data_IF_693429544582
#
_entry.id   IF_693429544582
#
_cell.length_a   1.000
_cell.length_b   1.000
_cell.length_c   1.000
_cell.angle_alpha   90.00
_cell.angle_beta   90.00
_cell.angle_gamma   90.00
#
_symmetry.space_group_name_H-M   'P 1'
#
loop_
_entity.id
_entity.type
_entity.pdbx_description
1 polymer ?
#
# COMPACT_ATOMS: atom_id res chain seq x y z
N UNK A 1 -12.29 15.16 -21.26
CA UNK A 1 -12.67 14.07 -20.22
C UNK A 1 -12.17 13.77 -18.83
N UNK A 2 -12.12 14.50 -17.99
CA UNK A 2 -10.93 13.78 -16.39
C UNK A 2 -11.31 12.59 -16.33
N UNK A 3 -11.17 11.18 -16.23
CA UNK A 3 -11.34 10.39 -15.43
C UNK A 3 -10.88 10.58 -13.91
N UNK A 4 -12.02 10.75 -13.23
CA UNK A 4 -11.61 11.17 -11.80
C UNK A 4 -10.75 9.09 -11.45
N UNK A 5 -9.85 9.74 -11.28
CA UNK A 5 -9.36 8.05 -10.79
C UNK A 5 -9.15 8.11 -9.26
N UNK A 6 -10.42 7.31 -9.03
CA UNK A 6 -10.94 6.91 -7.42
C UNK A 6 -9.85 5.94 -7.36
N UNK A 7 -9.54 5.75 -5.66
CA UNK A 7 -8.88 4.59 -5.44
C UNK A 7 -10.29 3.41 -5.28
N UNK A 8 -9.61 2.24 -5.70
CA UNK A 8 -11.02 1.07 -6.59
C UNK A 8 -10.51 0.11 -5.35
N UNK A 9 -11.52 -0.82 -4.43
CA UNK A 9 -11.28 -1.94 -3.91
C UNK A 9 -11.55 -3.05 -4.71
N UNK A 10 -10.88 -4.22 -5.33
CA UNK A 10 -11.14 -5.02 -6.37
C UNK A 10 -12.03 -6.26 -5.25
N UNK A 11 -12.15 -6.10 -4.41
CA UNK A 11 -12.79 -7.61 -3.14
C UNK A 11 -12.39 -8.05 -2.46
N UNK A 12 -12.71 -8.77 -1.41
CA UNK A 12 -12.25 -9.48 -0.43
C UNK A 12 -11.77 -10.65 -0.38
N UNK A 13 -10.89 -11.11 -0.27
CA UNK A 13 -10.37 -12.24 -0.20
C UNK A 13 -10.52 -13.32 1.32
N UNK A 14 -11.45 -14.74 1.04
CA UNK A 14 -11.99 -15.78 1.87
C UNK A 14 -11.12 -16.45 2.77
N UNK A 15 -10.40 -16.57 3.99
CA UNK A 15 -9.94 -16.85 4.60
C UNK A 15 -10.51 -18.30 5.06
N UNK A 16 -9.88 -19.56 5.73
CA UNK A 16 -10.68 -20.53 6.23
C UNK A 16 -10.62 -20.20 7.60
N UNK A 17 -11.85 -20.51 8.23
CA UNK A 17 -11.97 -19.81 9.65
C UNK A 17 -12.68 -18.63 9.45
N UNK A 18 -12.93 -17.29 8.63
CA UNK A 18 -13.92 -16.22 8.85
C UNK A 18 -15.52 -16.50 9.45
N UNK A 19 -15.83 -15.98 10.44
CA UNK A 19 -16.88 -16.15 10.49
C UNK A 19 -18.38 -15.28 9.36
N UNK A 20 -19.34 -16.04 9.00
CA UNK A 20 -19.84 -15.76 7.52
C UNK A 20 -19.90 -14.22 8.16
N UNK A 21 -20.16 -13.38 6.85
CA UNK A 21 -20.32 -11.71 6.92
C UNK A 21 -19.41 -11.03 7.32
N UNK A 22 -17.98 -11.69 7.80
CA UNK A 22 -16.83 -10.41 8.36
C UNK A 22 -16.07 -9.84 7.30
N UNK A 23 -16.17 -10.57 6.26
CA UNK A 23 -14.83 -9.83 4.41
C UNK A 23 -16.10 -9.03 4.36
N UNK A 24 -17.18 -8.92 4.40
CA UNK A 24 -18.47 -7.50 3.82
C UNK A 24 -18.61 -6.79 4.70
N UNK A 25 -18.33 -7.26 6.35
CA UNK A 25 -18.75 -5.53 7.08
C UNK A 25 -16.85 -4.93 7.22
N UNK A 26 -16.12 -5.67 6.98
CA UNK A 26 -14.58 -5.04 7.38
C UNK A 26 -14.53 -4.14 5.92
N UNK A 27 -14.67 -4.60 4.29
CA UNK A 27 -14.58 -4.61 3.28
C UNK A 27 -15.43 -3.13 3.26
N UNK A 28 -17.16 -2.57 3.79
CA UNK A 28 -17.57 -1.32 3.96
C UNK A 28 -16.71 -0.49 4.88
N UNK A 29 -16.23 -0.99 6.06
CA UNK A 29 -15.72 -0.31 6.49
C UNK A 29 -14.07 0.21 5.97
N UNK A 30 -13.61 -0.40 5.52
CA UNK A 30 -12.41 -0.23 4.32
C UNK A 30 -12.61 1.13 3.26
N UNK A 31 -13.95 0.67 2.47
CA UNK A 31 -14.16 2.00 1.71
C UNK A 31 -14.56 3.12 2.40
N UNK A 32 -14.92 3.19 3.53
CA UNK A 32 -15.80 4.36 4.12
C UNK A 32 -13.99 5.22 4.77
N UNK A 33 -13.19 4.29 5.76
CA UNK A 33 -11.37 4.95 5.54
C UNK A 33 -10.88 5.34 4.23
N UNK A 34 -10.68 4.63 2.98
CA UNK A 34 -10.31 5.30 2.13
C UNK A 34 -11.05 6.35 1.41
N UNK A 35 -12.53 6.45 1.40
CA UNK A 35 -13.49 7.38 0.94
C UNK A 35 -12.84 8.92 1.97
N UNK A 36 -12.52 8.73 3.20
CA UNK A 36 -12.36 9.73 3.97
C UNK A 36 -10.61 10.11 3.71
N UNK A 37 -9.94 9.22 3.45
CA UNK A 37 -8.59 9.49 3.30
C UNK A 37 -7.92 9.88 1.62
N UNK A 38 -8.97 9.62 0.81
CA UNK A 38 -8.89 9.93 -0.32
C UNK A 38 -8.99 11.21 -0.90
N UNK A 39 -7.57 11.78 -1.70
CA UNK A 39 -7.43 13.01 -2.09
C UNK A 39 -6.73 12.97 -3.54
N UNK A 40 -7.10 13.46 -4.64
CA UNK A 40 -6.75 13.33 -5.67
C UNK A 40 -5.10 14.33 -5.81
N UNK A 41 -4.10 12.78 -6.75
CA UNK A 41 -3.08 13.31 -6.76
C UNK A 41 -2.04 12.98 -5.60
N UNK A 42 -2.32 12.83 -4.16
CA UNK A 42 -1.58 12.02 -3.16
C UNK A 42 -1.53 10.64 -2.80
N UNK A 43 -0.87 10.17 -2.11
CA UNK A 43 -0.88 8.22 -1.25
C UNK A 43 -1.50 8.65 -0.23
N UNK A 44 -3.05 7.94 -0.35
CA UNK A 44 -3.76 7.60 0.80
C UNK A 44 -3.84 6.22 1.54
N UNK A 45 -2.46 5.47 1.31
CA UNK A 45 -2.66 4.21 1.59
C UNK A 45 -2.66 3.96 3.63
N UNK A 46 -1.78 4.56 3.91
CA UNK A 46 -1.29 4.94 5.10
C UNK A 46 -2.35 4.76 6.30
N UNK A 47 -2.77 6.20 5.78
CA UNK A 47 -4.19 6.77 6.15
C UNK A 47 -5.33 6.35 6.62
N UNK A 48 -5.38 5.72 5.20
CA UNK A 48 -6.64 4.47 5.00
C UNK A 48 -6.82 3.45 5.80
N UNK A 49 -5.48 3.07 6.29
CA UNK A 49 -5.11 1.38 6.99
C UNK A 49 -5.19 1.74 8.17
N UNK A 50 -4.69 3.06 9.06
CA UNK A 50 -5.21 4.07 9.93
C UNK A 50 -6.04 3.64 10.73
N UNK A 51 -6.95 4.58 9.82
CA UNK A 51 -8.84 4.95 9.75
C UNK A 51 -9.22 3.50 10.06
N UNK A 52 -9.02 2.58 9.32
CA UNK A 52 -9.17 1.79 9.10
C UNK A 52 -9.81 0.75 10.80
N UNK A 53 -7.88 0.64 10.80
CA UNK A 53 -7.67 -0.12 12.23
C UNK A 53 -8.32 0.85 13.30
N UNK A 54 -8.66 1.85 13.67
CA UNK A 54 -8.82 2.74 14.85
C UNK A 54 -10.27 2.09 14.63
N UNK A 55 -11.39 2.42 13.67
CA UNK A 55 -12.64 2.29 13.84
C UNK A 55 -13.18 0.59 13.99
N UNK A 56 -12.26 -0.43 13.05
CA UNK A 56 -12.06 -1.46 13.19
C UNK A 56 -12.10 -2.40 14.85
N UNK A 57 -11.26 -1.48 15.58
CA UNK A 57 -10.76 -1.47 17.09
C UNK A 57 -12.12 -0.99 18.53
N UNK A 58 -12.83 -0.12 18.05
CA UNK A 58 -13.82 0.54 17.93
C UNK A 58 -14.97 -0.52 18.18
N UNK A 59 -15.17 -1.05 16.58
CA UNK A 59 -16.35 -2.08 16.61
C UNK A 59 -15.94 -3.29 17.72
N UNK A 60 -14.79 -3.62 17.13
CA UNK A 60 -14.61 -4.93 18.45
C UNK A 60 -14.25 -4.74 19.66
N UNK A 61 -14.35 -3.77 19.99
CA UNK A 61 -14.23 -3.15 21.90
C UNK A 61 -16.17 -3.31 22.27
N UNK A 62 -16.63 -2.53 21.15
CA UNK A 62 -17.99 -2.38 21.24
C UNK A 62 -19.30 -3.90 21.53
N UNK A 63 -18.38 -5.25 20.63
CA UNK A 63 -18.94 -6.11 20.52
C UNK A 63 -17.91 -7.20 21.92
N UNK A 64 -16.34 -7.10 22.15
CA UNK A 64 -16.29 -7.34 23.47
C UNK A 64 -16.97 -6.86 24.81
N UNK A 65 -17.69 -6.12 25.08
CA UNK A 65 -18.33 -5.48 26.08
C UNK A 65 -19.29 -6.42 26.13
N UNK A 66 -19.88 -6.86 25.16
CA UNK A 66 -21.10 -7.83 25.11
C UNK A 66 -20.67 -9.48 25.27
N UNK A 67 -20.07 -10.08 24.23
CA UNK A 67 -19.14 -11.08 24.43
C UNK A 67 -17.48 -11.35 24.58
N UNK A 68 -17.11 -11.72 25.43
CA UNK A 68 -15.51 -11.44 25.07
C UNK A 68 -14.92 -12.31 24.64
N UNK A 69 -13.72 -11.49 24.10
CA UNK A 69 -12.12 -12.23 23.74
C UNK A 69 -12.17 -12.85 22.41
N UNK A 70 -11.66 -12.53 21.55
CA UNK A 70 -10.05 -12.76 20.68
C UNK A 70 -10.39 -13.32 19.47
N UNK A 71 -9.04 -12.53 18.76
CA UNK A 71 -8.73 -13.26 17.40
C UNK A 71 -7.33 -11.87 16.66
N UNK A 72 -6.20 -11.58 17.79
CA UNK A 72 -5.18 -10.95 16.20
C UNK A 72 -5.10 -11.87 15.24
N UNK A 73 -4.98 -11.63 14.12
CA UNK A 73 -4.72 -12.31 12.71
C UNK A 73 -3.29 -11.65 12.54
N UNK A 74 -2.17 -12.23 12.32
CA UNK A 74 -1.25 -11.98 11.69
C UNK A 74 -1.13 -12.37 9.97
N UNK A 75 -0.83 -11.06 9.51
CA UNK A 75 -0.51 -10.99 8.04
C UNK A 75 0.73 -11.29 7.08
N UNK A 76 0.90 -12.73 6.63
CA UNK A 76 1.56 -13.17 5.74
C UNK A 76 1.44 -11.74 4.28
N UNK A 77 2.12 -11.72 4.09
CA UNK A 77 2.18 -10.75 2.57
C UNK A 77 2.61 -12.04 1.25
N UNK A 78 1.82 -12.08 0.41
CA UNK A 78 2.27 -13.33 -0.83
C UNK A 78 2.01 -12.33 -2.37
N UNK A 79 3.42 -12.80 -2.81
CA UNK A 79 3.67 -11.88 -4.25
C UNK A 79 2.59 -12.63 -5.49
N UNK A 80 1.32 -11.80 -5.94
CA UNK A 80 0.72 -10.99 -6.64
C UNK A 80 1.62 -11.45 -8.11
N UNK A 81 1.09 -13.14 -9.28
CA UNK A 81 2.06 -12.72 -10.18
C UNK A 81 2.24 -11.39 -11.21
N UNK A 82 3.30 -10.92 -12.20
CA UNK A 82 3.40 -10.16 -12.51
C UNK A 82 3.20 -10.42 -14.55
N UNK A 83 2.42 -9.59 -14.99
CA UNK A 83 2.34 -9.98 -16.25
C UNK A 83 3.70 -8.82 -16.82
N UNK A 84 4.50 -10.13 -17.97
CA UNK A 84 6.06 -9.68 -18.74
C UNK A 84 5.61 -8.43 -19.89
N UNK A 85 5.66 -7.36 -19.40
CA UNK A 85 6.04 -6.46 -20.46
C UNK A 85 7.30 -6.23 -20.55
N UNK A 86 7.74 -5.63 -21.83
CA UNK A 86 8.47 -5.52 -22.50
C UNK A 86 9.76 -4.46 -22.24
N UNK A 87 10.16 -4.48 -21.13
CA UNK A 87 11.14 -3.34 -20.13
C UNK A 87 12.12 -2.56 -20.57
N UNK A 88 12.47 -3.25 -22.04
CA UNK A 88 13.61 -2.85 -22.72
C UNK A 88 12.88 -1.30 -23.59
N UNK A 89 11.80 -1.84 -23.84
CA UNK A 89 11.06 -0.40 -24.64
C UNK A 89 10.91 1.20 -23.80
N UNK A 90 10.96 0.91 -22.87
CA UNK A 90 10.33 1.80 -21.89
C UNK A 90 10.88 2.95 -21.44
N UNK A 91 10.76 4.19 -21.62
CA UNK A 91 12.04 5.29 -21.28
C UNK A 91 12.57 4.94 -19.74
N UNK A 92 13.76 5.56 -19.76
CA UNK A 92 14.37 5.85 -18.38
C UNK A 92 13.40 6.55 -17.47
N UNK A 93 12.94 6.33 -16.26
CA UNK A 93 12.04 7.13 -15.23
C UNK A 93 13.29 8.70 -14.69
N UNK A 94 12.77 9.56 -14.92
CA UNK A 94 13.39 11.06 -14.97
C UNK A 94 13.68 11.10 -13.39
N UNK A 95 14.71 10.37 -12.32
CA UNK A 95 14.67 10.33 -11.05
C UNK A 95 15.25 11.67 -10.48
N UNK A 96 14.25 11.70 -9.50
CA UNK A 96 14.63 13.39 -8.78
C UNK A 96 15.61 12.65 -7.01
N UNK A 97 16.46 13.21 -6.72
CA UNK A 97 17.39 12.62 -5.74
C UNK A 97 16.80 13.52 -4.73
N UNK A 98 16.78 12.89 -3.50
CA UNK A 98 16.56 13.56 -2.64
C UNK A 98 18.00 14.03 -2.27
N UNK A 99 18.15 15.10 -0.98
CA UNK A 99 19.31 15.05 -0.13
C UNK A 99 19.70 14.01 0.56
N UNK A 100 21.14 13.43 0.70
CA UNK A 100 21.34 12.82 1.40
C UNK A 100 21.28 12.99 3.06
N UNK A 101 20.78 12.36 4.18
CA UNK A 101 20.13 12.51 5.24
C UNK A 101 21.22 11.50 5.83
N UNK A 102 22.22 11.75 7.54
CA UNK A 102 22.75 10.68 7.48
C UNK A 102 22.36 10.88 9.05
N UNK A 103 22.54 9.41 9.09
CA UNK A 103 21.64 9.24 10.78
C UNK A 103 22.39 7.90 11.38
N UNK A 104 23.23 8.02 12.26
CA UNK A 104 23.99 6.88 13.09
C UNK A 104 24.73 6.20 11.61
N UNK A 105 25.77 6.82 11.08
CA UNK A 105 26.45 6.31 9.88
C UNK A 105 26.06 5.66 8.86
N UNK A 106 24.38 6.12 9.15
CA UNK A 106 23.71 5.75 7.65
C UNK A 106 23.76 6.52 6.99
N UNK A 107 23.67 7.05 5.72
CA UNK A 107 23.14 7.80 4.82
C UNK A 107 22.48 6.86 3.58
N UNK A 108 21.33 8.08 3.51
CA UNK A 108 20.15 7.42 3.15
C UNK A 108 19.47 8.69 1.82
N UNK A 109 19.32 8.30 0.91
CA UNK A 109 19.01 8.90 -0.41
C UNK A 109 17.96 8.89 -1.09
N UNK A 110 17.05 9.31 -1.55
CA UNK A 110 15.87 8.91 -1.73
C UNK A 110 15.62 9.00 -3.50
N UNK A 111 15.09 8.41 -3.87
CA UNK A 111 15.08 8.54 -5.28
C UNK A 111 13.45 8.71 -5.88
N UNK A 112 12.68 9.34 -6.31
CA UNK A 112 11.72 9.31 -6.48
C UNK A 112 11.57 9.48 -7.94
N UNK A 113 10.49 8.99 -8.88
CA UNK A 113 9.89 9.09 -10.11
C UNK A 113 8.30 9.16 -10.34
N UNK A 114 8.04 10.43 -11.17
CA UNK A 114 6.48 9.82 -11.50
C UNK A 114 5.93 9.43 -12.05
N UNK A 115 5.05 8.51 -11.18
CA UNK A 115 4.44 7.41 -12.02
C UNK A 115 2.54 7.31 -12.29
N UNK A 116 2.30 7.01 -12.88
CA UNK A 116 0.38 6.99 -13.55
C UNK A 116 0.05 5.78 -13.30
N UNK A 117 1.00 4.70 -13.29
CA UNK A 117 0.21 2.92 -12.74
C UNK A 117 0.76 2.63 -12.06
N UNK A 118 0.32 1.07 -11.69
CA UNK A 118 1.13 0.16 -10.94
C UNK A 118 2.22 -0.13 -11.40
N UNK A 119 1.77 -0.34 -12.97
CA UNK A 119 2.95 -0.80 -14.18
C UNK A 119 3.89 -0.19 -14.10
N UNK A 120 4.03 0.81 -14.05
CA UNK A 120 4.95 2.09 -14.30
C UNK A 120 5.46 2.14 -12.93
N UNK A 121 5.24 1.58 -11.76
CA UNK A 121 5.73 1.54 -10.18
C UNK A 121 6.68 0.83 -10.18
N UNK A 122 5.97 -0.65 -10.80
CA UNK A 122 7.44 -1.92 -10.49
C UNK A 122 8.11 -1.64 -11.49
N UNK A 123 8.10 -1.08 -12.85
CA UNK A 123 9.14 -0.90 -14.10
C UNK A 123 9.90 0.34 -13.42
N UNK A 124 9.95 1.20 -12.71
CA UNK A 124 10.94 1.68 -11.83
C UNK A 124 11.30 1.77 -10.93
N UNK A 125 10.62 0.92 -9.56
CA UNK A 125 11.48 -0.52 -8.90
C UNK A 125 12.26 -1.20 -9.06
N UNK A 126 12.23 -1.63 -10.64
CA UNK A 126 13.27 -3.16 -11.10
C UNK A 126 14.39 -2.31 -11.73
N UNK A 127 14.17 -1.10 -12.15
CA UNK A 127 15.11 -0.20 -12.24
C UNK A 127 15.99 0.23 -11.66
N UNK A 128 15.88 0.68 -10.24
CA UNK A 128 16.60 1.57 -9.61
C UNK A 128 17.65 0.42 -8.68
N UNK A 129 16.97 -0.80 -8.79
CA UNK A 129 17.70 -1.93 -7.84
C UNK A 129 18.62 -2.46 -8.46
N UNK A 130 19.27 -1.67 -9.74
CA UNK A 130 20.57 -1.55 -10.37
C UNK A 130 21.84 -0.11 -9.94
N UNK A 131 21.12 0.55 -9.34
CA UNK A 131 21.79 2.02 -9.13
C UNK A 131 22.77 1.91 -7.96
N UNK A 132 22.57 0.89 -7.21
CA UNK A 132 22.63 1.03 -5.99
C UNK A 132 24.13 0.41 -5.01
N UNK A 133 25.03 0.07 -5.99
CA UNK A 133 26.36 0.17 -5.76
C UNK A 133 27.30 1.39 -6.16
N UNK A 134 27.12 2.00 -5.11
CA UNK A 134 28.27 2.98 -5.09
C UNK A 134 29.90 2.29 -4.17
N UNK A 135 30.79 1.63 -4.67
CA UNK A 135 31.96 1.46 -4.13
C UNK A 135 32.79 2.09 -3.22
N UNK A 136 32.52 2.17 -2.04
CA UNK A 136 33.07 3.37 -1.39
C UNK A 136 34.91 2.52 -1.30
N UNK A 137 35.81 3.79 -1.80
CA UNK A 137 36.88 3.44 -2.14
C UNK A 137 37.56 3.89 -0.48
#
# INVERSE_FOLDING_TARGET
>A
MSEELQDEVLGTHHSSGGRKGAGARDLALFVDALGNAFQPGVVCLFDSVEEFSRRYEDEVAAVEEEVGGGGEAKHEEDDGGEPELDLASLPTPPWTLSEPIVDSRSTFLAHVAPVRSPEQARFCWRRIGGSGRRRTT
#
